data_IF_663678398235
#
_entry.id   IF_663678398235
#
_cell.length_a   1.000
_cell.length_b   1.000
_cell.length_c   1.000
_cell.angle_alpha   90.00
_cell.angle_beta   90.00
_cell.angle_gamma   90.00
#
_symmetry.space_group_name_H-M   'P 1'
#
loop_
_entity.id
_entity.type
_entity.pdbx_description
1 polymer ?
#
# COMPACT_ATOMS: atom_id res chain seq x y z
N UNK A 1 -23.86 -25.82 21.96
CA UNK A 1 -23.10 -24.14 21.72
C UNK A 1 -23.66 -24.35 20.80
N UNK A 2 -25.14 -23.31 20.48
CA UNK A 2 -25.62 -22.96 19.12
C UNK A 2 -25.50 -21.48 18.92
N UNK A 3 -24.28 -22.11 17.46
CA UNK A 3 -23.63 -20.77 16.74
C UNK A 3 -24.86 -19.94 16.35
N UNK A 4 -24.57 -18.14 16.72
CA UNK A 4 -25.87 -18.11 16.31
C UNK A 4 -25.48 -17.34 14.79
N UNK A 5 -26.30 -17.91 13.73
CA UNK A 5 -25.39 -17.32 12.45
C UNK A 5 -25.66 -16.08 12.27
N UNK A 6 -25.01 -14.53 11.74
CA UNK A 6 -25.56 -13.89 11.39
C UNK A 6 -26.60 -13.22 10.36
N UNK A 7 -27.92 -12.48 9.88
CA UNK A 7 -28.40 -12.33 9.20
C UNK A 7 -27.78 -11.53 7.88
N UNK A 8 -27.86 -11.53 6.54
CA UNK A 8 -27.00 -10.98 5.58
C UNK A 8 -27.33 -9.01 5.94
N UNK A 9 -28.93 -8.66 6.51
CA UNK A 9 -28.93 -7.85 7.09
C UNK A 9 -27.99 -7.38 8.25
N UNK A 10 -27.94 -7.77 9.03
CA UNK A 10 -27.23 -7.81 10.29
C UNK A 10 -25.49 -7.33 9.51
N UNK A 11 -25.02 -8.34 8.65
CA UNK A 11 -23.91 -7.62 8.35
C UNK A 11 -23.84 -6.78 7.40
N UNK A 12 -24.61 -6.13 6.67
CA UNK A 12 -25.26 -5.08 6.09
C UNK A 12 -25.20 -3.72 6.84
N UNK A 13 -25.90 -3.81 7.98
CA UNK A 13 -26.07 -2.96 8.96
C UNK A 13 -24.53 -3.09 9.50
N UNK A 14 -23.78 -3.50 9.86
CA UNK A 14 -22.65 -3.63 10.94
C UNK A 14 -21.53 -2.43 9.26
N UNK A 15 -21.56 -3.30 8.63
CA UNK A 15 -20.61 -2.60 7.51
C UNK A 15 -21.11 -1.06 7.13
N UNK A 16 -22.64 -0.69 7.08
CA UNK A 16 -22.89 0.71 6.61
C UNK A 16 -22.41 1.59 8.17
N UNK A 17 -22.98 0.66 9.46
CA UNK A 17 -22.23 1.77 10.53
C UNK A 17 -20.91 2.04 10.28
N UNK A 18 -19.85 0.85 9.86
CA UNK A 18 -18.42 1.03 9.72
C UNK A 18 -18.20 1.96 9.24
N UNK A 19 -18.48 2.14 7.72
CA UNK A 19 -18.66 3.05 7.01
C UNK A 19 -19.38 4.59 7.00
N UNK A 20 -20.14 4.70 7.99
CA UNK A 20 -20.53 5.77 8.27
C UNK A 20 -19.59 6.33 9.50
N UNK A 21 -19.27 5.73 10.29
CA UNK A 21 -18.28 6.04 11.46
C UNK A 21 -16.55 6.11 10.95
N UNK A 22 -16.48 5.24 9.77
CA UNK A 22 -14.96 5.95 8.96
C UNK A 22 -15.52 7.21 8.65
N UNK A 23 -16.38 7.81 8.01
CA UNK A 23 -17.01 8.75 7.19
C UNK A 23 -16.84 10.01 8.09
N UNK A 24 -17.31 9.90 9.29
CA UNK A 24 -17.23 11.03 10.62
C UNK A 24 -15.72 10.99 11.37
N UNK A 25 -14.35 10.37 10.79
CA UNK A 25 -12.95 10.64 11.46
C UNK A 25 -12.61 11.66 10.55
N UNK A 26 -12.85 12.31 9.71
CA UNK A 26 -12.56 13.01 9.01
C UNK A 26 -12.90 14.38 9.15
N UNK A 27 -11.89 14.92 10.42
CA UNK A 27 -11.81 16.27 10.72
C UNK A 27 -10.73 16.60 10.57
N UNK A 28 -10.96 17.13 9.55
CA UNK A 28 -9.63 17.68 8.71
C UNK A 28 -10.23 18.18 6.83
N UNK A 29 -9.81 19.70 7.05
CA UNK A 29 -9.65 20.22 5.92
C UNK A 29 -8.79 19.60 5.05
N UNK A 30 -9.29 19.01 3.81
CA UNK A 30 -8.60 18.58 2.40
C UNK A 30 -7.17 19.77 2.25
N UNK A 31 -7.41 21.20 2.45
CA UNK A 31 -6.53 21.69 2.24
C UNK A 31 -5.66 22.39 3.33
N UNK A 32 -5.85 22.10 4.86
CA UNK A 32 -4.64 22.53 5.69
C UNK A 32 -3.57 22.35 5.56
N UNK A 33 -2.52 22.97 6.71
CA UNK A 33 -1.49 23.68 6.74
C UNK A 33 -0.72 22.15 6.98
N UNK A 34 -1.02 20.87 7.54
CA UNK A 34 -0.51 19.83 7.96
C UNK A 34 -0.67 18.46 6.79
N UNK A 35 -0.03 18.88 5.34
CA UNK A 35 -0.26 17.94 5.11
C UNK A 35 1.16 17.48 4.18
N UNK A 36 1.67 16.14 3.41
CA UNK A 36 2.44 16.00 2.91
C UNK A 36 2.91 17.04 1.43
N UNK A 37 1.37 17.38 0.82
CA UNK A 37 1.58 17.66 -0.46
C UNK A 37 1.82 18.94 -0.93
N UNK A 38 1.67 20.03 -0.15
CA UNK A 38 2.10 21.23 0.35
C UNK A 38 3.10 21.81 1.31
N UNK A 39 4.87 21.00 0.79
CA UNK A 39 5.94 21.45 2.47
C UNK A 39 5.91 23.03 2.07
N UNK A 40 6.26 23.19 3.51
CA UNK A 40 7.31 24.65 4.00
C UNK A 40 8.37 24.13 4.54
N UNK A 41 9.39 24.64 4.13
CA UNK A 41 10.52 24.54 4.38
C UNK A 41 11.51 23.70 4.00
N UNK A 42 12.97 24.00 4.24
CA UNK A 42 13.76 22.84 3.05
C UNK A 42 13.95 21.48 3.91
N UNK A 43 13.36 21.54 5.29
CA UNK A 43 13.43 20.18 5.95
C UNK A 43 12.29 19.13 5.28
N UNK A 44 10.65 19.86 5.29
CA UNK A 44 9.83 19.49 4.68
C UNK A 44 9.97 18.87 2.95
N UNK A 45 10.47 19.69 2.69
CA UNK A 45 11.11 19.37 0.77
C UNK A 45 11.74 17.73 0.98
N UNK A 46 13.03 18.34 1.63
CA UNK A 46 13.64 17.09 1.85
C UNK A 46 12.83 15.39 1.96
N UNK A 47 11.80 15.74 2.58
CA UNK A 47 11.12 14.48 3.39
C UNK A 47 9.97 14.29 2.40
N UNK A 48 9.29 15.37 1.73
CA UNK A 48 8.19 14.84 0.77
C UNK A 48 9.13 14.26 -0.81
N UNK A 49 10.36 14.38 -0.96
CA UNK A 49 11.16 13.64 -2.10
C UNK A 49 11.14 11.90 -1.50
N UNK A 50 11.77 12.32 -0.61
CA UNK A 50 11.56 10.92 0.13
C UNK A 50 10.64 9.60 0.53
N UNK A 51 9.88 11.20 0.61
CA UNK A 51 7.73 9.93 -0.19
C UNK A 51 7.37 9.47 -0.86
N UNK A 52 7.87 10.68 -1.86
CA UNK A 52 7.17 10.01 -3.45
C UNK A 52 8.22 9.10 -3.67
N UNK A 53 9.78 9.09 -3.23
CA UNK A 53 10.23 7.93 -3.79
C UNK A 53 9.75 6.45 -3.37
N UNK A 54 9.33 6.84 -2.06
CA UNK A 54 8.50 5.08 -1.90
C UNK A 54 7.35 4.95 -1.98
N UNK A 55 6.61 6.19 -2.29
CA UNK A 55 5.45 5.85 -2.51
C UNK A 55 5.12 5.45 -3.85
N UNK A 56 5.49 5.97 -5.08
CA UNK A 56 5.51 5.82 -6.33
C UNK A 56 5.11 4.74 -6.73
N UNK A 57 6.73 3.56 -6.50
CA UNK A 57 6.96 2.24 -6.59
C UNK A 57 5.86 1.47 -5.82
N UNK A 58 5.67 1.79 -4.60
CA UNK A 58 4.55 1.38 -3.86
C UNK A 58 3.10 1.42 -5.09
N UNK A 59 2.83 1.69 -5.04
CA UNK A 59 1.83 2.55 -5.71
C UNK A 59 2.02 1.41 -7.02
N UNK A 60 2.60 1.52 -7.81
CA UNK A 60 2.68 0.85 -9.06
C UNK A 60 2.63 -0.45 -8.83
N UNK A 61 3.04 -1.04 -7.25
CA UNK A 61 3.16 -2.37 -7.49
C UNK A 61 1.95 -3.20 -6.82
N UNK A 62 1.37 -2.04 -5.87
CA UNK A 62 -0.71 -2.71 -5.74
C UNK A 62 -1.34 -2.56 -7.00
N UNK A 63 -0.92 -1.75 -7.41
CA UNK A 63 -1.71 -1.52 -9.00
C UNK A 63 -1.27 -2.87 -9.61
N UNK A 64 -0.30 -3.32 -10.01
CA UNK A 64 0.15 -4.14 -10.60
C UNK A 64 -0.07 -5.61 -9.86
N UNK A 65 -0.35 -5.74 -8.65
CA UNK A 65 -0.86 -7.35 -7.98
C UNK A 65 -2.43 -6.94 -7.58
N UNK A 66 -3.00 -5.90 -7.19
CA UNK A 66 -3.71 -6.04 -7.36
C UNK A 66 -4.69 -6.35 -9.02
N UNK A 67 -4.28 -5.54 -9.73
CA UNK A 67 -4.25 -5.82 -10.98
C UNK A 67 -4.64 -7.40 -11.44
N UNK A 68 -3.51 -8.20 -10.98
CA UNK A 68 -2.89 -9.23 -11.49
C UNK A 68 -4.08 -10.42 -10.87
N UNK A 69 -4.46 -9.63 -9.21
CA UNK A 69 -5.69 -10.49 -8.57
C UNK A 69 -6.95 -10.91 -9.28
N UNK A 70 -7.43 -9.71 -9.68
CA UNK A 70 -8.55 -9.38 -10.38
C UNK A 70 -8.55 -10.15 -11.70
N UNK A 71 -7.31 -10.17 -12.17
CA UNK A 71 -7.40 -10.96 -13.73
C UNK A 71 -7.61 -12.34 -13.05
N UNK A 72 -6.76 -12.78 -12.07
CA UNK A 72 -6.82 -14.12 -11.97
C UNK A 72 -8.70 -14.55 -11.03
N UNK A 73 -8.97 -13.91 -10.55
CA UNK A 73 -10.42 -14.04 -9.84
C UNK A 73 -11.52 -13.87 -11.14
N UNK A 74 -11.28 -13.07 -11.96
CA UNK A 74 -12.01 -13.13 -13.21
C UNK A 74 -11.84 -13.60 -14.37
N UNK A 75 -10.46 -14.31 -14.56
CA UNK A 75 -10.00 -15.54 -15.45
C UNK A 75 -10.84 -16.60 -15.46
N UNK A 76 -10.10 -16.86 -14.31
CA UNK A 76 -10.26 -18.42 -13.58
C UNK A 76 -11.45 -18.82 -12.57
N UNK A 77 -12.70 -18.26 -12.56
CA UNK A 77 -13.48 -17.97 -12.02
C UNK A 77 -14.41 -19.26 -12.66
N UNK A 78 -14.72 -20.49 -11.61
CA UNK A 78 -14.88 -21.71 -11.81
C UNK A 78 -16.78 -21.36 -12.54
N UNK A 79 -16.96 -21.93 -13.62
CA UNK A 79 -18.17 -22.06 -14.13
C UNK A 79 -19.12 -23.23 -13.97
N UNK A 80 -20.46 -23.53 -13.61
CA UNK A 80 -21.32 -24.31 -13.04
C UNK A 80 -20.81 -25.64 -13.95
N UNK A 81 -20.55 -25.68 -15.21
CA UNK A 81 -19.76 -26.87 -16.42
C UNK A 81 -18.60 -26.95 -16.40
N UNK A 82 -17.99 -26.50 -15.79
CA UNK A 82 -16.10 -26.92 -15.48
C UNK A 82 -15.84 -27.81 -14.50
N UNK A 83 -16.07 -29.44 -15.42
CA UNK A 83 -16.01 -30.69 -15.10
C UNK A 83 -15.45 -31.49 -15.20
N UNK A 84 -13.62 -30.63 -15.36
CA UNK A 84 -12.64 -31.54 -14.85
C UNK A 84 -11.49 -30.93 -13.82
N UNK A 85 -10.77 -31.73 -13.22
CA UNK A 85 -9.76 -31.22 -12.29
C UNK A 85 -8.71 -30.50 -12.83
N UNK A 86 -8.06 -29.08 -12.09
CA UNK A 86 -7.20 -28.09 -13.18
C UNK A 86 -6.22 -28.75 -12.89
N UNK A 87 -4.79 -28.78 -13.98
CA UNK A 87 -3.36 -28.84 -13.65
C UNK A 87 -2.79 -28.66 -12.69
N UNK A 88 -2.32 -30.05 -12.19
CA UNK A 88 -1.64 -29.54 -10.67
C UNK A 88 -0.26 -29.12 -11.01
N UNK A 89 0.06 -27.75 -10.75
CA UNK A 89 1.36 -27.85 -10.96
C UNK A 89 1.64 -27.21 -9.71
N UNK A 90 2.82 -27.96 -9.27
CA UNK A 90 3.35 -27.23 -8.05
C UNK A 90 4.24 -26.71 -8.00
N UNK A 91 4.62 -25.60 -9.16
CA UNK A 91 5.66 -24.34 -8.81
C UNK A 91 6.30 -24.26 -10.09
N UNK A 92 7.25 -22.85 -10.03
CA UNK A 92 8.01 -22.76 -11.24
C UNK A 92 8.89 -22.15 -10.54
N UNK A 93 10.62 -22.81 -10.39
CA UNK A 93 11.71 -22.31 -9.30
C UNK A 93 12.30 -21.19 -10.13
N UNK A 94 12.32 -20.81 -11.34
CA UNK A 94 12.65 -19.69 -12.40
C UNK A 94 11.95 -18.47 -11.71
N UNK A 95 10.33 -18.75 -11.82
CA UNK A 95 9.98 -17.55 -11.62
C UNK A 95 10.05 -17.33 -10.06
N UNK A 96 9.85 -18.59 -9.05
CA UNK A 96 9.95 -18.10 -7.68
C UNK A 96 11.44 -17.27 -7.56
N UNK A 97 12.58 -17.75 -7.92
CA UNK A 97 13.97 -16.86 -8.16
C UNK A 97 13.95 -15.41 -8.96
N UNK A 98 12.86 -15.22 -9.76
CA UNK A 98 13.13 -14.34 -10.54
C UNK A 98 11.84 -12.76 -9.55
N UNK A 99 10.91 -13.35 -9.23
CA UNK A 99 10.23 -12.31 -7.77
C UNK A 99 10.42 -12.34 -6.66
N UNK A 100 11.51 -13.13 -6.32
CA UNK A 100 12.35 -12.82 -4.66
C UNK A 100 13.33 -11.78 -5.08
N UNK A 101 14.26 -11.81 -6.15
CA UNK A 101 15.58 -11.10 -6.43
C UNK A 101 14.41 -9.40 -6.87
N UNK A 102 13.64 -9.56 -7.79
CA UNK A 102 12.90 -8.60 -7.61
C UNK A 102 12.93 -7.40 -6.81
N UNK A 103 11.93 -7.71 -5.65
CA UNK A 103 11.74 -7.03 -4.66
C UNK A 103 12.76 -6.55 -4.04
N UNK A 104 13.80 -7.99 -3.77
CA UNK A 104 15.02 -7.79 -2.83
C UNK A 104 15.89 -6.21 -3.71
N UNK A 105 16.02 -6.29 -5.19
CA UNK A 105 17.31 -5.18 -5.70
C UNK A 105 16.29 -3.82 -5.40
N UNK A 106 14.79 -3.64 -5.30
CA UNK A 106 13.83 -2.54 -5.31
C UNK A 106 14.26 -1.87 -3.93
N UNK A 107 14.22 -2.64 -2.50
CA UNK A 107 14.37 -2.30 -1.88
C UNK A 107 15.82 -1.61 -1.90
N UNK A 108 16.47 -2.70 -1.78
CA UNK A 108 18.16 -2.12 -1.96
C UNK A 108 18.53 -0.80 -2.37
N UNK A 109 17.67 -0.34 -3.98
CA UNK A 109 18.40 0.49 -4.23
C UNK A 109 16.98 1.83 -3.74
N UNK A 110 15.70 1.94 -2.91
CA UNK A 110 15.41 2.32 -2.20
C UNK A 110 15.68 2.73 -0.66
N UNK A 111 16.65 1.48 -0.20
CA UNK A 111 17.38 1.90 1.10
C UNK A 111 18.35 3.01 0.85
N UNK A 112 19.35 3.29 0.29
CA UNK A 112 20.56 3.90 -0.29
C UNK A 112 19.66 5.41 -0.02
N UNK A 113 19.16 6.30 -0.78
CA UNK A 113 18.80 7.64 -0.35
C UNK A 113 17.78 7.78 0.56
N UNK A 114 17.51 6.31 1.17
CA UNK A 114 16.32 6.79 2.45
C UNK A 114 17.50 6.89 3.46
N UNK A 115 18.63 6.28 3.77
CA UNK A 115 19.37 6.32 4.83
C UNK A 115 20.06 7.34 4.77
N UNK A 116 20.51 8.18 3.50
CA UNK A 116 21.27 9.26 3.49
C UNK A 116 20.18 10.51 3.74
N UNK A 117 18.94 10.24 3.48
CA UNK A 117 18.11 11.40 3.85
C UNK A 117 17.72 11.00 5.37
N UNK A 118 17.76 10.36 6.35
CA UNK A 118 17.69 9.82 7.21
C UNK A 118 19.08 10.76 8.27
N UNK A 119 20.02 10.20 7.69
CA UNK A 119 21.41 11.31 8.23
C UNK A 119 21.40 12.44 8.05
N UNK A 120 20.70 12.98 6.76
CA UNK A 120 20.81 14.33 6.59
C UNK A 120 19.74 15.40 7.29
N UNK A 121 18.91 14.89 7.54
CA UNK A 121 17.54 15.29 8.11
C UNK A 121 18.32 15.38 9.80
N UNK A 122 19.18 14.15 10.27
CA UNK A 122 19.58 14.18 11.65
C UNK A 122 20.54 15.12 11.63
N UNK A 123 21.34 16.08 11.16
CA UNK A 123 22.30 16.48 11.74
C UNK A 123 21.52 18.20 11.94
N UNK A 124 22.41 18.51 13.14
CA UNK A 124 21.82 19.72 13.67
C UNK A 124 21.54 21.19 12.86
N UNK A 125 20.51 22.13 13.69
CA UNK A 125 20.23 23.09 12.32
C UNK A 125 21.68 23.92 12.39
N UNK A 126 21.60 24.45 10.75
CA UNK A 126 22.45 25.23 10.95
C UNK A 126 22.58 26.53 12.02
N UNK A 127 23.45 27.39 12.04
CA UNK A 127 23.77 28.50 13.16
C UNK A 127 22.63 29.64 12.30
N UNK A 128 22.15 29.32 11.04
CA UNK A 128 21.59 30.49 10.51
C UNK A 128 20.12 29.85 10.38
N UNK A 129 19.40 29.21 11.07
CA UNK A 129 17.94 28.84 11.08
C UNK A 129 17.27 29.78 12.36
N UNK A 130 16.67 30.07 11.45
CA UNK A 130 15.71 31.19 12.49
C UNK A 130 15.43 30.41 13.75
N UNK A 131 15.29 31.82 14.83
CA UNK A 131 14.40 31.05 16.34
C UNK A 131 13.24 30.78 15.77
#
# INVERSE_FOLDING_TARGET
>A
MKLHRPSLWQLLAVVLVIAALLLLTGCGSLGGDQNTFAPKGEVAQKQRDIFFLVLVPATIISVLVGGALVYILVRYRRRRDDEPMPHQLHGNTRLEIAWTVAPALLLLGLAVPTVMGIVDLSRAASDDALP
#
